data_IF_252261826595
#
_entry.id   IF_252261826595
#
_cell.length_a   1.000
_cell.length_b   1.000
_cell.length_c   1.000
_cell.angle_alpha   90.00
_cell.angle_beta   90.00
_cell.angle_gamma   90.00
#
_symmetry.space_group_name_H-M   'P 1'
#
loop_
_entity.id
_entity.type
_entity.pdbx_description
1 polymer ?
#
# COMPACT_ATOMS: atom_id res chain seq x y z
N UNK A 1 10.33 -1.75 16.34
CA UNK A 1 9.21 -1.23 16.18
C UNK A 1 8.76 -2.25 15.51
N UNK A 2 7.91 -2.69 16.10
CA UNK A 2 7.03 -4.12 15.32
C UNK A 2 6.34 -3.60 14.60
N UNK A 3 6.27 -3.85 13.23
CA UNK A 3 5.05 -4.25 12.22
C UNK A 3 5.27 -5.44 11.64
N UNK A 4 4.24 -5.49 10.86
CA UNK A 4 3.81 -7.02 10.28
C UNK A 4 4.14 -6.88 9.00
N UNK A 5 4.95 -8.01 8.02
CA UNK A 5 5.39 -7.78 6.87
C UNK A 5 4.17 -8.85 5.86
N UNK A 6 3.30 -8.40 5.47
CA UNK A 6 2.24 -9.47 4.89
C UNK A 6 2.46 -9.24 2.87
N UNK A 7 1.87 -10.57 2.24
CA UNK A 7 1.63 -10.36 1.27
C UNK A 7 -0.06 -10.62 0.66
N UNK A 8 -0.14 -9.94 -0.28
CA UNK A 8 -1.47 -10.74 -0.80
C UNK A 8 -1.69 -10.23 -2.62
N UNK A 9 -1.85 -11.45 -3.10
CA UNK A 9 -2.45 -11.35 -4.22
C UNK A 9 -3.70 -10.36 -5.04
N UNK A 10 -2.92 -9.47 -5.61
CA UNK A 10 -3.98 -8.14 -5.97
C UNK A 10 -3.59 -8.20 -7.69
N UNK A 11 -4.80 -8.04 -8.21
CA UNK A 11 -4.83 -8.36 -9.93
C UNK A 11 -4.20 -9.32 -10.79
N UNK A 12 -3.88 -10.09 -9.79
CA UNK A 12 -2.73 -11.61 -10.23
C UNK A 12 -1.52 -11.53 -9.74
N UNK A 13 -1.11 -9.91 -9.11
CA UNK A 13 0.42 -9.80 -8.65
C UNK A 13 0.67 -9.75 -7.33
N UNK A 14 1.31 -10.60 -6.64
CA UNK A 14 1.66 -10.36 -6.01
C UNK A 14 2.32 -9.11 -5.08
N UNK A 15 1.79 -8.55 -4.15
CA UNK A 15 2.04 -7.19 -3.38
C UNK A 15 2.25 -7.47 -1.93
N UNK A 16 3.15 -7.10 -1.60
CA UNK A 16 3.54 -6.31 -0.48
C UNK A 16 2.90 -5.33 0.29
N UNK A 17 2.79 -5.25 1.64
CA UNK A 17 2.72 -4.13 2.70
C UNK A 17 2.67 -4.21 3.87
N UNK A 18 3.43 -3.57 4.53
CA UNK A 18 3.71 -3.33 5.91
C UNK A 18 2.28 -2.90 6.81
N UNK A 19 2.05 -3.56 7.81
CA UNK A 19 0.53 -2.76 8.89
C UNK A 19 1.35 -2.52 9.95
N UNK A 20 1.09 -1.56 10.21
CA UNK A 20 0.95 -1.30 11.68
C UNK A 20 -0.33 -1.08 12.59
N UNK A 21 -0.16 -1.14 13.80
CA UNK A 21 -0.89 -1.34 14.86
C UNK A 21 -1.92 -1.44 14.93
N UNK A 22 -2.96 -1.54 15.79
CA UNK A 22 -4.14 -2.60 15.43
C UNK A 22 -4.54 -2.80 14.04
N UNK A 23 -4.79 -4.15 14.05
CA UNK A 23 -5.52 -4.76 12.76
C UNK A 23 -7.32 -4.70 12.48
N UNK A 24 -7.63 -4.04 13.95
CA UNK A 24 -8.89 -3.35 13.28
C UNK A 24 -8.92 -2.06 14.28
N UNK A 25 -9.60 -1.25 13.36
CA UNK A 25 -10.06 0.18 13.80
C UNK A 25 -9.59 1.43 12.39
N UNK A 26 -9.64 2.71 12.53
CA UNK A 26 -9.80 3.45 11.56
C UNK A 26 -8.26 2.77 10.42
N UNK A 27 -8.33 3.24 9.80
CA UNK A 27 -7.38 3.00 8.65
C UNK A 27 -6.35 4.05 8.00
N UNK A 28 -5.19 4.21 8.10
CA UNK A 28 -4.22 4.72 6.74
C UNK A 28 -3.96 4.01 5.90
N UNK A 29 -4.30 4.76 4.89
CA UNK A 29 -3.37 3.60 3.68
C UNK A 29 -2.34 4.82 2.86
N UNK A 30 -1.02 4.47 3.31
CA UNK A 30 0.05 5.31 3.21
C UNK A 30 0.93 5.06 2.13
N UNK A 31 1.13 5.58 1.19
CA UNK A 31 1.30 5.23 -0.49
C UNK A 31 2.53 6.01 -0.80
N UNK A 32 3.72 5.26 -1.20
CA UNK A 32 4.83 5.60 -1.82
C UNK A 32 4.78 6.55 -2.72
N UNK A 33 5.86 7.12 -3.22
CA UNK A 33 5.86 7.97 -5.18
C UNK A 33 6.91 6.76 -5.63
N UNK A 34 6.66 7.19 -7.21
CA UNK A 34 6.95 6.21 -8.19
C UNK A 34 8.56 5.29 -7.70
N UNK A 35 9.23 5.81 -7.33
CA UNK A 35 10.82 5.31 -7.15
C UNK A 35 11.13 5.01 -5.57
N UNK A 36 10.19 4.88 -5.11
CA UNK A 36 10.31 4.61 -3.55
C UNK A 36 9.44 3.25 -2.95
N UNK A 37 10.06 3.19 -1.62
CA UNK A 37 9.02 1.54 -1.79
C UNK A 37 7.94 2.22 -0.07
N UNK A 38 7.51 1.38 0.40
CA UNK A 38 6.50 1.58 1.50
C UNK A 38 7.23 1.60 2.77
N UNK A 39 8.59 1.35 2.70
CA UNK A 39 9.65 2.02 3.71
C UNK A 39 9.54 3.49 4.05
N UNK A 40 9.28 4.16 3.32
CA UNK A 40 9.51 5.71 3.05
C UNK A 40 8.64 6.40 4.03
N UNK A 41 7.53 5.45 4.66
CA UNK A 41 6.13 5.89 5.57
C UNK A 41 6.52 5.30 7.08
N UNK A 42 7.14 4.50 6.99
CA UNK A 42 7.73 4.18 8.50
C UNK A 42 7.96 4.66 9.59
N UNK A 43 8.15 6.18 9.64
CA UNK A 43 8.18 7.27 10.61
C UNK A 43 6.88 7.72 10.91
N UNK A 44 6.12 7.86 9.80
CA UNK A 44 4.41 8.40 9.74
C UNK A 44 3.80 7.06 10.38
N UNK A 45 3.83 6.00 10.33
CA UNK A 45 3.45 4.67 10.67
C UNK A 45 3.67 4.45 11.60
N UNK A 46 4.81 4.62 12.68
CA UNK A 46 5.69 4.53 14.04
C UNK A 46 4.77 5.64 14.99
N UNK A 47 4.43 6.63 14.54
CA UNK A 47 3.68 7.78 14.85
C UNK A 47 1.99 7.84 14.84
N UNK A 48 1.71 6.86 13.95
CA UNK A 48 0.19 6.92 14.08
C UNK A 48 -0.56 5.70 14.64
N UNK A 49 0.51 4.84 14.53
CA UNK A 49 0.41 3.05 14.86
C UNK A 49 -0.65 2.87 16.47
N UNK A 50 -0.42 3.60 17.67
CA UNK A 50 -1.13 3.87 18.75
C UNK A 50 -2.27 4.20 18.67
N UNK A 51 -2.99 4.39 17.44
CA UNK A 51 -4.55 5.22 16.76
C UNK A 51 -5.36 4.61 15.75
N UNK A 52 -4.29 4.28 14.75
CA UNK A 52 -4.69 3.91 13.43
C UNK A 52 -4.00 2.39 12.81
N UNK A 53 -4.80 1.57 12.20
CA UNK A 53 -4.48 0.27 11.71
C UNK A 53 -3.53 1.15 9.94
N UNK A 54 -2.46 1.40 10.19
CA UNK A 54 -1.86 1.85 8.99
C UNK A 54 -1.29 0.55 8.07
N UNK A 55 -1.41 0.78 6.88
CA UNK A 55 -0.95 0.58 5.58
C UNK A 55 0.00 0.82 4.91
N UNK A 56 1.17 0.32 4.98
CA UNK A 56 2.43 0.55 3.84
C UNK A 56 2.45 -0.22 2.50
N UNK A 57 1.78 -0.09 1.13
CA UNK A 57 2.15 -1.17 0.20
C UNK A 57 3.28 -0.30 0.15
N UNK A 58 4.00 -1.81 -0.83
CA UNK A 58 5.03 -1.27 -2.49
C UNK A 58 4.28 -1.87 -3.46
N UNK A 59 4.48 -0.38 -4.09
CA UNK A 59 3.69 -0.45 -5.41
C UNK A 59 4.60 -1.48 -6.50
N UNK A 60 3.99 -2.48 -7.33
CA UNK A 60 4.21 -3.11 -8.19
C UNK A 60 5.93 -2.72 -8.57
N UNK A 61 6.41 -4.00 -8.97
CA UNK A 61 7.84 -3.71 -9.15
C UNK A 61 8.69 -2.76 -8.34
N UNK A 62 8.40 -2.28 -7.01
CA UNK A 62 9.21 -1.68 -5.89
C UNK A 62 9.27 -2.28 -4.65
N UNK A 63 10.43 -2.35 -3.96
CA UNK A 63 10.50 -2.79 -2.66
C UNK A 63 10.15 -4.62 -2.88
N UNK A 64 9.17 -5.21 -1.96
CA UNK A 64 9.01 -6.66 -2.29
C UNK A 64 7.76 -7.00 -2.64
N UNK A 65 7.61 -5.57 -3.34
CA UNK A 65 6.34 -7.00 -4.87
C UNK A 65 6.60 -7.15 -5.93
N UNK A 66 6.17 -8.00 -6.20
CA UNK A 66 6.33 -8.52 -7.51
C UNK A 66 6.58 -7.69 -8.57
N UNK A 67 7.43 -8.25 -9.63
CA UNK A 67 8.22 -7.08 -10.76
C UNK A 67 6.57 -7.07 -12.04
N UNK A 68 6.16 -6.70 -12.54
CA UNK A 68 5.63 -6.73 -13.55
C UNK A 68 6.14 -7.66 -14.86
N UNK A 69 5.25 -8.46 -15.11
CA UNK A 69 5.47 -9.81 -16.51
C UNK A 69 5.37 -8.97 -17.80
N UNK A 70 4.28 -7.58 -17.53
CA UNK A 70 3.94 -6.85 -19.10
C UNK A 70 3.91 -5.32 -18.48
N UNK A 71 4.95 -4.69 -18.17
CA UNK A 71 5.44 -2.97 -17.65
C UNK A 71 4.47 -2.73 -18.79
N UNK A 72 4.49 -2.77 -19.84
CA UNK A 72 3.53 -1.86 -21.03
C UNK A 72 1.97 -1.36 -20.36
N UNK A 73 1.54 -2.08 -19.31
CA UNK A 73 -0.09 -2.46 -19.01
C UNK A 73 0.04 -2.37 -17.72
N UNK A 74 0.84 -2.38 -17.18
CA UNK A 74 0.49 -2.40 -15.74
C UNK A 74 1.74 -1.62 -14.80
N UNK A 75 2.74 -0.74 -15.41
CA UNK A 75 3.39 0.86 -14.86
C UNK A 75 2.39 1.60 -15.02
N UNK A 76 1.11 1.58 -15.09
CA UNK A 76 -0.06 2.30 -15.50
C UNK A 76 -0.55 2.78 -14.40
N UNK A 77 -1.35 4.23 -14.09
CA UNK A 77 -1.53 4.70 -12.78
C UNK A 77 -2.92 3.84 -12.58
N UNK A 78 -3.96 3.42 -13.66
CA UNK A 78 -4.98 2.74 -13.60
C UNK A 78 -4.95 1.12 -12.88
N UNK A 79 -3.74 0.84 -13.68
CA UNK A 79 -3.34 -0.79 -12.60
C UNK A 79 -2.54 -0.08 -11.21
N UNK A 80 -2.21 0.51 -10.70
CA UNK A 80 -2.08 1.22 -9.62
C UNK A 80 -3.38 1.32 -8.87
N UNK A 81 -3.92 1.89 -9.46
CA UNK A 81 -5.51 1.97 -8.42
C UNK A 81 -6.38 0.42 -8.60
N UNK A 82 -5.91 -0.28 -9.19
CA UNK A 82 -6.77 -1.47 -9.24
C UNK A 82 -6.34 -2.21 -8.73
N UNK A 83 -4.50 -2.75 -8.04
CA UNK A 83 -4.04 -2.68 -7.04
C UNK A 83 -4.42 -2.70 -5.71
N UNK A 84 -4.64 -0.90 -5.70
CA UNK A 84 -5.21 -0.64 -4.58
C UNK A 84 -6.55 -0.95 -4.05
N UNK A 85 -7.28 -0.76 -4.73
CA UNK A 85 -8.88 -1.90 -4.72
C UNK A 85 -8.75 -2.96 -4.25
N UNK A 86 -8.22 -3.53 -4.90
CA UNK A 86 -8.04 -4.90 -4.50
C UNK A 86 -7.33 -5.21 -3.49
N UNK A 87 -6.39 -4.80 -2.98
CA UNK A 87 -5.75 -4.57 -1.57
C UNK A 87 -6.68 -4.23 -0.37
N UNK A 88 -7.68 -3.07 -0.67
CA UNK A 88 -8.35 -2.72 0.13
C UNK A 88 -9.30 -3.92 0.36
N UNK A 89 -9.76 -4.28 -0.21
CA UNK A 89 -11.88 -5.02 -1.00
C UNK A 89 -11.00 -6.24 0.33
N UNK A 90 -9.34 -6.67 0.01
CA UNK A 90 -9.26 -7.85 0.31
C UNK A 90 -8.82 -8.42 2.11
N UNK A 91 -8.56 -6.79 2.28
CA UNK A 91 -8.36 -6.04 3.81
C UNK A 91 -9.53 -5.72 4.31
N UNK A 92 -10.72 -5.75 3.72
CA UNK A 92 -12.41 -5.58 4.25
C UNK A 92 -12.07 -3.97 4.78
N UNK A 93 -11.01 -3.53 4.27
CA UNK A 93 -10.70 -1.39 3.83
C UNK A 93 -11.90 -1.13 3.59
N UNK A 94 -13.34 -0.75 4.41
CA UNK A 94 -14.51 -0.32 3.51
C UNK A 94 -13.91 1.56 3.43
N UNK A 95 -13.46 2.03 4.09
CA UNK A 95 -12.73 3.57 4.42
C UNK A 95 -11.72 3.30 5.39
N UNK A 96 -11.00 4.35 4.49
CA UNK A 96 -9.70 4.49 4.41
C UNK A 96 -9.26 6.44 4.49
N UNK A 97 -8.25 6.66 5.20
CA UNK A 97 -8.14 8.34 5.43
C UNK A 97 -6.35 7.62 4.53
N UNK A 98 -6.21 8.52 3.30
CA UNK A 98 -4.95 8.34 2.27
C UNK A 98 -3.98 9.42 2.45
N UNK A 99 -2.88 9.30 2.38
CA UNK A 99 -1.46 9.46 2.94
C UNK A 99 -0.59 8.96 1.48
N UNK A 100 -0.49 10.19 -0.02
CA UNK A 100 0.02 9.46 -0.43
C UNK A 100 0.98 10.87 -1.36
N UNK A 101 2.09 9.98 -1.96
CA UNK A 101 3.45 11.13 -2.08
C UNK A 101 3.22 10.99 -3.71
N UNK A 102 3.30 12.20 -4.36
CA UNK A 102 3.34 12.91 -6.11
C UNK A 102 2.35 10.76 -6.69
N UNK A 103 2.94 10.30 -7.02
CA UNK A 103 2.50 8.90 -8.03
C UNK A 103 0.87 8.41 -6.85
N UNK A 104 2.34 8.19 -5.56
CA UNK A 104 0.66 7.85 -4.68
C UNK A 104 -0.21 7.91 -4.34
N UNK A 105 -0.01 9.86 -4.01
CA UNK A 105 -1.01 10.56 -4.21
C UNK A 105 -2.15 10.16 -5.14
N UNK A 106 -1.82 10.35 -6.21
CA UNK A 106 -2.55 9.85 -7.63
C UNK A 106 -2.98 8.40 -7.51
N UNK A 107 -2.99 7.82 -7.13
CA UNK A 107 -3.62 6.41 -6.97
C UNK A 107 -4.35 6.12 -6.04
N UNK A 108 -4.65 7.41 -4.76
CA UNK A 108 -5.78 7.53 -3.98
C UNK A 108 -6.74 8.72 -4.51
N UNK A 109 -7.08 9.00 -5.66
CA UNK A 109 -8.01 9.76 -6.56
C UNK A 109 -8.74 9.42 -7.42
#
# INVERSE_FOLDING_TARGET
MSYRSNYLTCAGREIHYTEWGPQQGPTVVAWHGLARTGRDMDELAGRLKGRFRVLCPDTIGRGFSQWSPDPGNEYQLSFYARLAAELLDQLQVTRAHWVGTSMGGSIGI
#
